data_IF_451588898029
#
_entry.id   IF_451588898029
#
_cell.length_a   1.000
_cell.length_b   1.000
_cell.length_c   1.000
_cell.angle_alpha   90.00
_cell.angle_beta   90.00
_cell.angle_gamma   90.00
#
_symmetry.space_group_name_H-M   'P 1'
#
loop_
_entity.id
_entity.type
_entity.pdbx_description
1 polymer ?
#
# COMPACT_ATOMS: atom_id res chain seq x y z
N UNK A 1 -20.02 12.37 -11.55
CA UNK A 1 -20.46 11.48 -11.65
C UNK A 1 -21.72 11.67 -12.23
N UNK A 2 -22.85 12.71 -11.06
CA UNK A 2 -23.85 12.52 -11.76
C UNK A 2 -24.33 12.66 -13.14
N UNK A 3 -23.73 14.28 -13.29
CA UNK A 3 -23.82 14.25 -15.21
C UNK A 3 -23.74 13.07 -16.03
N UNK A 4 -22.52 12.36 -15.83
CA UNK A 4 -22.51 11.40 -16.01
C UNK A 4 -23.79 10.30 -16.13
N UNK A 5 -24.38 10.04 -15.26
CA UNK A 5 -25.33 9.47 -14.34
C UNK A 5 -27.10 9.63 -15.79
N UNK A 6 -26.87 10.73 -15.47
CA UNK A 6 -28.53 11.52 -15.93
C UNK A 6 -28.04 11.69 -17.75
N UNK A 7 -27.10 11.92 -18.11
CA UNK A 7 -26.64 11.46 -19.56
C UNK A 7 -26.76 9.66 -20.06
N UNK A 8 -26.10 8.81 -19.22
CA UNK A 8 -26.46 7.53 -19.43
C UNK A 8 -28.21 7.22 -19.70
N UNK A 9 -28.93 7.75 -18.32
CA UNK A 9 -30.21 7.31 -18.53
C UNK A 9 -30.86 8.16 -19.55
N UNK A 10 -30.64 9.12 -20.16
CA UNK A 10 -31.03 9.93 -21.62
C UNK A 10 -30.85 8.80 -22.65
N UNK A 11 -29.55 8.55 -22.85
CA UNK A 11 -29.51 7.58 -23.83
C UNK A 11 -30.25 5.81 -24.00
N UNK A 12 -30.03 5.47 -23.02
CA UNK A 12 -31.11 4.50 -21.91
C UNK A 12 -32.56 4.72 -22.54
N UNK A 13 -33.14 5.70 -22.34
CA UNK A 13 -34.62 5.85 -22.62
C UNK A 13 -34.32 6.56 -24.46
N UNK A 14 -33.11 6.80 -24.92
CA UNK A 14 -33.85 6.67 -26.38
C UNK A 14 -33.59 5.49 -27.22
N UNK A 15 -33.45 4.77 -26.04
CA UNK A 15 -33.22 3.04 -27.04
C UNK A 15 -32.22 2.30 -26.93
N UNK A 16 -31.14 3.10 -26.88
CA UNK A 16 -29.44 2.75 -26.24
C UNK A 16 -28.94 1.67 -25.38
N UNK A 17 -28.59 0.87 -25.83
CA UNK A 17 -27.78 -0.78 -24.72
C UNK A 17 -26.37 0.08 -24.08
N UNK A 18 -26.95 0.10 -22.59
CA UNK A 18 -25.36 0.65 -22.32
C UNK A 18 -24.93 -0.64 -21.50
N UNK A 19 -23.39 -0.68 -21.94
CA UNK A 19 -22.77 -1.65 -20.84
C UNK A 19 -21.11 -0.79 -20.49
N UNK A 20 -21.11 -0.99 -18.68
CA UNK A 20 -20.27 -0.34 -18.05
C UNK A 20 -19.38 -1.52 -17.77
N UNK A 21 -17.82 -1.17 -17.64
CA UNK A 21 -17.48 -2.58 -16.45
C UNK A 21 -16.33 -1.39 -15.60
N UNK A 22 -16.84 -1.53 -14.44
CA UNK A 22 -16.43 -0.74 -13.25
C UNK A 22 -16.23 -2.42 -12.15
N UNK A 23 -15.40 -1.54 -11.22
CA UNK A 23 -15.26 -1.81 -9.76
C UNK A 23 -15.85 -1.44 -8.61
N UNK A 24 -16.12 0.00 -9.02
CA UNK A 24 -17.28 0.78 -7.86
C UNK A 24 -18.50 0.43 -8.18
N UNK A 25 -18.35 -0.53 -6.97
CA UNK A 25 -19.75 -1.20 -6.41
C UNK A 25 -20.95 0.05 -6.17
N UNK A 26 -20.79 1.51 -5.28
CA UNK A 26 -21.83 2.38 -5.41
C UNK A 26 -22.20 2.38 -6.84
N UNK A 27 -21.60 2.37 -8.03
CA UNK A 27 -21.90 3.14 -8.98
C UNK A 27 -22.93 2.14 -9.83
N UNK A 28 -22.53 0.65 -9.69
CA UNK A 28 -23.34 -0.43 -10.06
C UNK A 28 -24.85 -0.39 -9.33
N UNK A 29 -24.85 -0.23 -8.15
CA UNK A 29 -26.09 -0.31 -7.27
C UNK A 29 -26.75 0.68 -8.08
N UNK A 30 -26.72 1.74 -8.21
CA UNK A 30 -26.96 3.10 -8.47
C UNK A 30 -27.71 3.09 -9.68
N UNK A 31 -26.84 2.62 -10.88
CA UNK A 31 -27.55 2.32 -12.56
C UNK A 31 -27.58 1.42 -12.81
N UNK A 32 -27.41 0.02 -12.39
CA UNK A 32 -27.14 -1.06 -13.39
C UNK A 32 -29.03 -1.84 -13.11
N UNK A 33 -29.29 -2.25 -13.86
CA UNK A 33 -30.63 -2.60 -14.58
C UNK A 33 -29.83 -4.57 -14.41
N UNK A 34 -28.73 -4.85 -14.75
CA UNK A 34 -28.22 -6.28 -14.14
C UNK A 34 -26.44 -6.24 -14.48
N UNK A 35 -26.41 -7.15 -13.22
CA UNK A 35 -24.58 -6.61 -13.39
C UNK A 35 -24.49 -8.15 -13.24
N UNK A 36 -23.30 -8.56 -14.04
CA UNK A 36 -22.32 -9.76 -13.74
C UNK A 36 -21.05 -9.73 -13.43
N UNK A 37 -21.34 -10.54 -12.57
CA UNK A 37 -19.96 -10.79 -11.54
C UNK A 37 -18.83 -11.65 -12.04
N UNK A 38 -17.42 -11.17 -12.62
CA UNK A 38 -16.54 -11.53 -12.91
C UNK A 38 -15.53 -11.55 -11.86
N UNK A 39 -14.58 -13.08 -11.81
CA UNK A 39 -13.89 -13.41 -10.53
C UNK A 39 -12.74 -14.07 -11.78
N UNK A 40 -11.54 -13.99 -11.94
CA UNK A 40 -10.46 -15.13 -12.02
C UNK A 40 -10.64 -14.99 -13.21
N UNK A 41 -11.49 -14.50 -14.44
CA UNK A 41 -12.17 -14.58 -16.26
C UNK A 41 -12.77 -15.79 -15.79
N UNK A 42 -13.67 -16.05 -14.80
CA UNK A 42 -14.71 -16.58 -15.00
C UNK A 42 -16.31 -16.10 -14.52
N UNK A 43 -17.45 -16.14 -14.73
CA UNK A 43 -18.67 -15.19 -14.43
C UNK A 43 -19.16 -16.53 -13.14
N UNK A 44 -19.13 -15.63 -12.30
CA UNK A 44 -19.38 -16.33 -10.75
C UNK A 44 -20.72 -15.98 -10.26
N UNK A 45 -21.48 -15.19 -11.09
CA UNK A 45 -22.99 -15.18 -10.61
C UNK A 45 -23.39 -13.67 -11.51
N UNK A 46 -24.53 -13.72 -11.80
CA UNK A 46 -25.31 -12.70 -12.21
C UNK A 46 -26.83 -11.81 -11.33
N UNK A 47 -26.70 -11.00 -11.01
CA UNK A 47 -27.63 -9.83 -10.10
C UNK A 47 -28.35 -8.96 -10.82
N UNK A 48 -30.08 -8.97 -10.79
CA UNK A 48 -30.81 -8.19 -11.71
C UNK A 48 -31.91 -7.17 -11.01
N UNK A 49 -32.04 -6.29 -10.74
CA UNK A 49 -33.19 -5.10 -10.41
C UNK A 49 -32.65 -5.41 -8.78
N UNK A 50 -33.69 -5.80 -7.89
CA UNK A 50 -33.07 -5.64 -5.99
C UNK A 50 -31.90 -5.86 -5.24
N UNK A 51 -31.83 -7.26 -6.49
CA UNK A 51 -30.57 -8.07 -5.77
C UNK A 51 -29.39 -7.48 -6.09
N UNK A 52 -29.05 -5.99 -6.95
CA UNK A 52 -27.96 -5.59 -6.81
C UNK A 52 -27.59 -4.77 -6.15
N UNK A 53 -27.35 -5.28 -4.73
CA UNK A 53 -26.93 -4.95 -3.47
C UNK A 53 -25.21 -4.65 -3.48
N UNK A 54 -24.65 -3.80 -2.65
CA UNK A 54 -23.54 -3.82 -2.17
C UNK A 54 -22.87 -5.31 -1.77
N UNK A 55 -23.85 -5.62 -0.98
CA UNK A 55 -23.51 -6.52 -0.37
C UNK A 55 -23.70 -8.19 -1.22
N UNK A 56 -24.12 -8.22 -1.95
CA UNK A 56 -24.57 -9.19 -2.97
C UNK A 56 -23.51 -9.30 -4.10
N UNK A 57 -23.11 -7.86 -4.61
CA UNK A 57 -21.68 -7.90 -5.50
C UNK A 57 -20.38 -7.94 -4.35
N UNK A 58 -20.40 -7.84 -3.24
CA UNK A 58 -19.43 -8.17 -2.72
C UNK A 58 -18.87 -9.41 -2.16
N UNK A 59 -19.98 -10.32 -1.97
CA UNK A 59 -20.09 -11.44 -1.82
C UNK A 59 -19.52 -12.29 -3.01
N UNK A 60 -20.00 -12.02 -4.07
CA UNK A 60 -19.73 -12.80 -5.64
C UNK A 60 -18.42 -12.30 -5.76
N UNK A 61 -17.95 -10.94 -5.62
CA UNK A 61 -16.41 -10.52 -6.13
C UNK A 61 -15.28 -11.04 -5.19
N UNK A 62 -15.73 -11.40 -3.83
CA UNK A 62 -14.69 -12.00 -3.04
C UNK A 62 -15.11 -13.54 -2.83
N UNK A 63 -16.11 -13.96 -3.18
CA UNK A 63 -16.33 -15.24 -3.07
C UNK A 63 -16.63 -16.16 -1.26
N UNK A 64 -16.98 -14.86 -0.77
CA UNK A 64 -17.17 -15.12 0.73
C UNK A 64 -18.62 -14.70 1.36
N UNK A 65 -19.61 -15.76 1.74
CA UNK A 65 -21.28 -16.15 1.48
C UNK A 65 -21.28 -15.43 3.01
N UNK A 66 -20.44 -15.00 4.14
CA UNK A 66 -20.18 -14.17 5.15
C UNK A 66 -19.94 -12.61 4.93
N UNK A 67 -19.79 -12.26 3.65
CA UNK A 67 -19.17 -11.01 3.79
C UNK A 67 -20.39 -9.91 4.53
N UNK A 68 -19.89 -9.36 4.95
CA UNK A 68 -20.34 -8.03 6.29
C UNK A 68 -20.10 -7.19 5.68
N UNK A 69 -20.76 -5.97 5.60
CA UNK A 69 -20.33 -4.86 4.48
C UNK A 69 -19.16 -3.91 5.54
N UNK A 70 -18.38 -3.20 4.80
CA UNK A 70 -17.02 -2.79 4.91
C UNK A 70 -16.37 -2.32 6.72
N UNK A 71 -17.98 -1.85 7.23
CA UNK A 71 -18.42 -1.36 8.47
C UNK A 71 -18.77 -2.10 9.68
N UNK A 72 -17.90 -3.34 9.32
CA UNK A 72 -17.68 -4.80 10.14
C UNK A 72 -16.60 -5.40 10.24
N UNK A 73 -15.52 -4.66 9.16
CA UNK A 73 -14.34 -4.68 10.40
C UNK A 73 -14.14 -3.71 11.00
N UNK A 74 -14.88 -3.95 12.27
CA UNK A 74 -14.55 -3.84 13.59
C UNK A 74 -13.13 -3.64 13.97
N UNK A 75 -12.91 -2.72 13.23
CA UNK A 75 -11.54 -2.06 14.41
C UNK A 75 -10.96 -2.50 15.43
N UNK A 76 -10.77 -3.78 15.49
CA UNK A 76 -10.12 -4.45 16.98
C UNK A 76 -8.98 -3.36 17.63
N UNK A 77 -8.85 -2.65 18.41
CA UNK A 77 -8.44 -1.83 18.98
C UNK A 77 -6.86 -2.65 18.55
N UNK A 78 -5.58 -1.61 18.40
CA UNK A 78 -4.47 -2.34 18.43
C UNK A 78 -4.01 -2.36 19.93
N UNK A 79 -3.48 -3.81 19.78
CA UNK A 79 -3.50 -4.25 21.35
C UNK A 79 -2.52 -3.39 22.26
N UNK A 80 -2.55 -2.15 22.55
CA UNK A 80 -1.88 -1.26 23.35
C UNK A 80 -1.12 -0.19 22.13
N UNK A 81 -1.50 0.84 22.48
CA UNK A 81 -0.52 1.79 21.28
C UNK A 81 0.29 2.43 22.73
N UNK A 82 1.64 2.42 22.24
CA UNK A 82 2.44 2.59 22.92
C UNK A 82 2.39 4.06 23.65
N UNK A 83 3.03 4.58 24.57
CA UNK A 83 3.34 6.25 25.06
C UNK A 83 4.38 6.57 23.73
N UNK A 84 5.84 5.58 23.88
CA UNK A 84 6.65 5.35 22.91
C UNK A 84 6.55 6.95 21.66
N UNK A 85 6.64 7.71 21.37
CA UNK A 85 6.88 8.42 19.80
C UNK A 85 8.11 8.21 19.05
N UNK A 86 7.40 7.36 17.95
CA UNK A 86 8.55 6.98 17.16
C UNK A 86 8.60 7.66 15.85
N UNK A 87 7.80 8.70 15.89
CA UNK A 87 7.81 9.88 14.14
C UNK A 87 6.89 10.86 15.08
N UNK A 88 7.70 12.42 14.42
CA UNK A 88 7.12 13.38 14.65
C UNK A 88 7.17 14.61 13.98
N UNK A 89 6.47 15.05 13.38
CA UNK A 89 6.40 16.62 12.06
C UNK A 89 6.12 17.96 13.51
N UNK A 90 7.13 18.92 13.37
CA UNK A 90 7.18 20.05 13.88
C UNK A 90 6.89 20.82 13.52
N UNK A 91 6.24 21.91 13.04
CA UNK A 91 6.17 22.98 12.33
C UNK A 91 6.16 22.88 10.78
N UNK A 92 5.29 21.51 10.98
CA UNK A 92 6.00 21.10 9.13
C UNK A 92 4.85 22.11 8.04
N UNK A 93 5.28 22.42 7.00
CA UNK A 93 4.56 22.83 5.76
C UNK A 93 5.59 22.48 4.80
N UNK A 94 4.04 21.72 3.97
CA UNK A 94 4.61 20.92 2.88
C UNK A 94 3.49 21.70 1.39
N UNK A 95 3.29 22.91 1.85
CA UNK A 95 2.31 23.71 0.50
C UNK A 95 2.37 25.11 0.99
N UNK A 96 2.93 25.50 0.26
CA UNK A 96 2.85 27.41 0.15
C UNK A 96 1.70 28.24 1.23
N UNK A 97 0.50 27.49 0.96
CA UNK A 97 -0.52 28.06 1.42
C UNK A 97 -1.03 27.10 2.33
N UNK A 98 -0.49 26.18 2.78
CA UNK A 98 -0.68 25.50 3.78
C UNK A 98 -0.69 26.21 5.39
N UNK A 99 -1.49 25.35 6.25
CA UNK A 99 -1.10 25.68 7.94
C UNK A 99 0.42 25.20 8.06
N UNK A 100 0.40 24.92 9.06
CA UNK A 100 1.67 24.20 10.12
C UNK A 100 1.34 22.83 10.44
N UNK A 101 2.10 21.49 10.19
CA UNK A 101 1.31 20.51 10.81
C UNK A 101 2.58 19.71 11.80
N UNK A 102 1.58 19.87 12.92
CA UNK A 102 2.36 19.10 14.16
C UNK A 102 1.66 17.82 14.29
N UNK A 103 2.62 16.71 14.77
CA UNK A 103 1.97 15.32 14.88
C UNK A 103 2.80 14.38 15.69
N UNK A 104 2.66 13.39 16.43
CA UNK A 104 3.14 12.64 16.82
C UNK A 104 2.24 11.28 16.85
N UNK A 105 3.63 10.32 16.05
CA UNK A 105 3.06 8.62 15.87
C UNK A 105 3.53 7.90 17.04
N UNK A 106 2.98 7.55 17.59
CA UNK A 106 3.03 6.10 18.53
C UNK A 106 3.27 5.04 17.88
N UNK A 107 4.08 4.23 18.73
CA UNK A 107 4.81 2.71 18.26
C UNK A 107 3.02 2.26 18.41
N UNK A 108 2.85 1.30 17.55
CA UNK A 108 2.07 0.39 17.12
C UNK A 108 0.59 1.03 16.67
N UNK A 109 0.93 2.50 16.54
CA UNK A 109 -0.47 3.15 15.97
C UNK A 109 -0.53 3.04 14.28
N UNK A 110 -2.08 2.91 13.74
CA UNK A 110 -2.09 2.83 12.14
C UNK A 110 -2.50 4.59 12.13
N UNK A 111 -2.07 5.46 11.95
CA UNK A 111 -2.21 6.64 11.51
C UNK A 111 -3.19 6.76 9.97
N UNK A 112 -4.85 6.88 9.81
CA UNK A 112 -4.89 7.29 8.45
C UNK A 112 -4.81 9.73 8.16
N UNK A 113 -4.23 9.42 6.79
CA UNK A 113 -4.56 10.37 6.44
C UNK A 113 -5.31 10.76 5.21
N UNK A 114 -5.87 11.64 5.15
CA UNK A 114 -7.04 11.90 3.76
C UNK A 114 -7.12 13.28 3.46
N UNK A 115 -7.97 13.20 2.54
CA UNK A 115 -7.73 14.49 2.10
C UNK A 115 -8.45 14.66 0.63
N UNK A 116 -9.10 16.04 0.33
CA UNK A 116 -9.53 16.27 -1.37
C UNK A 116 -8.37 15.89 -2.36
N UNK A 117 -7.74 15.39 -3.58
CA UNK A 117 -6.82 15.29 -4.34
C UNK A 117 -6.57 16.48 -4.10
N UNK A 118 -5.63 17.05 -4.60
CA UNK A 118 -4.51 18.61 -4.46
C UNK A 118 -4.36 19.09 -3.21
N UNK A 119 -4.87 17.98 -1.96
CA UNK A 119 -4.92 19.30 -0.68
C UNK A 119 -3.64 19.17 -0.14
N UNK A 120 -2.32 18.16 -0.45
CA UNK A 120 -1.09 18.19 -0.09
C UNK A 120 -0.73 17.19 0.71
N UNK A 121 -1.57 15.74 0.29
CA UNK A 121 -1.99 14.60 1.43
C UNK A 121 -0.31 14.06 0.76
N UNK A 122 -0.34 13.70 -0.74
CA UNK A 122 1.01 13.39 -1.37
C UNK A 122 2.41 13.77 -0.79
N UNK A 123 2.44 15.49 -1.02
CA UNK A 123 3.64 16.08 -0.30
C UNK A 123 3.80 15.53 1.20
N UNK A 124 2.94 15.70 2.46
CA UNK A 124 3.16 15.56 3.52
C UNK A 124 3.78 14.14 3.51
N UNK A 125 3.28 13.05 2.78
CA UNK A 125 3.49 11.12 3.04
C UNK A 125 5.04 11.41 2.17
N UNK A 126 5.32 11.89 1.42
CA UNK A 126 6.44 12.27 1.32
C UNK A 126 7.00 13.04 1.84
N UNK A 127 7.39 13.87 2.64
CA UNK A 127 7.90 14.68 3.68
C UNK A 127 8.24 13.73 4.55
N UNK A 128 7.09 13.04 5.27
CA UNK A 128 7.42 12.46 6.07
C UNK A 128 8.77 11.06 6.03
N UNK A 129 8.80 10.70 4.47
CA UNK A 129 9.63 9.33 3.89
C UNK A 129 10.80 10.27 3.64
N UNK A 130 11.10 11.65 3.62
CA UNK A 130 12.53 12.12 3.36
C UNK A 130 12.59 11.83 1.85
N UNK A 131 11.71 12.38 1.35
CA UNK A 131 11.51 11.75 -0.41
C UNK A 131 11.59 13.33 -1.24
N UNK A 132 10.66 14.46 -0.11
CA UNK A 132 10.36 15.33 -0.57
C UNK A 132 10.77 16.29 0.95
N UNK A 133 11.39 17.59 -0.08
CA UNK A 133 12.14 18.53 1.66
C UNK A 133 10.88 19.55 1.87
N UNK A 134 10.34 19.34 2.78
CA UNK A 134 9.35 20.62 3.63
C UNK A 134 9.94 21.74 3.14
N UNK A 135 9.21 22.71 3.04
CA UNK A 135 9.06 24.67 2.93
C UNK A 135 9.57 24.71 4.40
N UNK A 136 9.10 24.46 5.33
CA UNK A 136 9.67 24.40 6.75
C UNK A 136 9.12 23.23 7.62
N UNK A 137 9.76 23.82 8.65
CA UNK A 137 9.88 22.34 10.03
C UNK A 137 10.39 21.35 9.89
N UNK A 138 10.48 20.34 10.63
CA UNK A 138 11.24 19.08 10.38
C UNK A 138 10.42 17.67 10.81
N UNK A 139 10.96 16.86 10.48
CA UNK A 139 10.36 15.57 10.59
C UNK A 139 11.71 14.53 11.44
N UNK A 140 10.96 14.43 12.19
CA UNK A 140 12.04 13.37 13.78
C UNK A 140 11.45 11.95 13.75
N UNK A 141 12.43 11.36 13.60
CA UNK A 141 12.31 9.85 13.72
C UNK A 141 13.46 8.90 14.79
N UNK A 142 12.36 8.29 15.31
CA UNK A 142 13.48 7.52 16.66
C UNK A 142 14.44 6.88 15.38
N UNK A 143 15.83 6.58 16.18
CA UNK A 143 16.56 5.77 15.36
C UNK A 143 16.59 4.40 15.35
N UNK A 144 16.97 3.54 14.32
CA UNK A 144 17.14 1.66 14.75
C UNK A 144 18.50 1.62 16.09
N UNK A 145 18.54 0.40 16.44
CA UNK A 145 19.30 0.07 17.49
C UNK A 145 20.26 -0.02 16.89
N UNK A 146 20.98 -0.25 15.54
CA UNK A 146 22.14 -0.15 14.75
C UNK A 146 22.36 1.70 14.94
N UNK A 147 21.23 2.43 14.47
CA UNK A 147 22.14 3.49 14.61
C UNK A 147 22.31 4.03 16.01
N UNK A 148 21.36 3.97 16.72
CA UNK A 148 21.66 4.61 17.85
C UNK A 148 22.94 4.20 18.15
N UNK A 149 23.48 2.99 18.46
CA UNK A 149 24.77 2.69 18.98
C UNK A 149 26.03 3.30 18.52
N UNK A 150 25.72 3.59 17.01
CA UNK A 150 26.62 4.33 16.00
C UNK A 150 26.41 6.18 16.60
N UNK A 151 25.67 6.69 16.59
CA UNK A 151 25.23 7.90 16.40
C UNK A 151 25.36 8.72 18.08
N UNK A 152 24.93 7.40 18.87
CA UNK A 152 24.27 7.94 21.02
C UNK A 152 23.72 8.73 20.39
N UNK A 153 22.65 8.78 19.49
CA UNK A 153 21.46 9.73 19.97
C UNK A 153 20.33 8.56 19.90
N UNK A 154 19.39 8.86 20.26
CA UNK A 154 17.47 7.74 20.20
C UNK A 154 16.78 8.57 19.14
N UNK A 155 17.41 10.04 18.79
CA UNK A 155 16.30 10.18 17.80
C UNK A 155 17.01 11.48 16.61
N UNK A 156 16.41 11.32 15.49
CA UNK A 156 17.05 11.71 14.13
C UNK A 156 15.93 12.25 13.16
N UNK A 157 16.61 13.98 12.90
CA UNK A 157 16.03 14.56 11.56
C UNK A 157 15.95 13.92 10.50
N UNK A 158 14.83 13.66 9.63
CA UNK A 158 14.83 13.03 8.51
C UNK A 158 15.24 13.97 7.37
N UNK A 159 15.93 14.24 6.94
CA UNK A 159 16.70 15.15 5.88
C UNK A 159 16.58 14.71 4.43
N UNK A 160 16.85 13.26 4.02
CA UNK A 160 16.95 12.40 3.05
C UNK A 160 15.64 11.10 3.23
N UNK A 161 15.56 10.65 1.94
CA UNK A 161 15.42 9.10 1.85
C UNK A 161 16.36 7.99 2.43
N UNK A 162 17.88 8.39 2.54
CA UNK A 162 18.74 7.85 3.20
C UNK A 162 18.70 7.63 5.02
N UNK A 163 18.43 8.79 5.01
CA UNK A 163 17.98 9.07 6.79
C UNK A 163 16.88 8.10 7.27
N UNK A 164 16.01 8.37 6.62
CA UNK A 164 14.40 7.50 6.60
C UNK A 164 14.89 6.10 6.65
N UNK A 165 15.57 5.55 5.79
CA UNK A 165 16.15 3.88 5.76
C UNK A 165 16.84 3.86 6.53
N UNK A 166 17.90 4.42 6.86
CA UNK A 166 18.87 4.46 8.24
C UNK A 166 17.79 4.18 9.81
N UNK A 167 17.00 4.86 9.78
CA UNK A 167 15.94 4.82 10.78
C UNK A 167 15.01 3.94 10.83
N UNK A 168 15.00 3.11 10.19
CA UNK A 168 13.70 1.40 9.72
C UNK A 168 12.49 2.17 9.61
N UNK A 169 12.56 3.63 8.02
CA UNK A 169 11.82 3.94 8.08
C UNK A 169 11.32 2.85 6.45
N UNK A 170 9.88 2.23 6.43
CA UNK A 170 9.90 1.77 4.78
C UNK A 170 9.10 2.39 4.34
N UNK A 171 8.98 3.27 2.71
CA UNK A 171 8.10 3.69 1.78
C UNK A 171 7.33 2.78 0.54
N UNK A 172 5.99 2.85 0.36
CA UNK A 172 5.35 2.70 -0.44
C UNK A 172 4.66 3.70 -1.38
N UNK A 173 5.30 3.85 -2.50
CA UNK A 173 4.84 4.83 -3.00
C UNK A 173 3.23 4.81 -3.91
N UNK A 174 2.38 5.65 -4.27
CA UNK A 174 0.92 5.34 -4.92
C UNK A 174 1.27 5.39 -6.30
N UNK A 175 2.23 6.31 -6.97
CA UNK A 175 2.21 5.81 -8.35
C UNK A 175 3.19 4.57 -8.85
N UNK A 176 2.42 3.54 -8.58
CA UNK A 176 2.82 2.18 -9.32
C UNK A 176 3.68 1.89 -10.76
N UNK A 177 3.04 2.58 -11.40
CA UNK A 177 3.65 2.49 -12.67
C UNK A 177 4.99 3.61 -13.22
N UNK A 178 4.95 4.72 -12.51
CA UNK A 178 6.22 5.66 -12.66
C UNK A 178 6.86 5.31 -11.08
N UNK A 179 6.75 5.21 -10.43
CA UNK A 179 7.66 5.20 -9.04
C UNK A 179 7.56 4.03 -8.35
N UNK A 180 6.66 2.77 -8.59
CA UNK A 180 6.44 1.73 -7.65
C UNK A 180 7.73 0.68 -8.45
N UNK A 181 7.39 0.31 -9.49
CA UNK A 181 7.99 -1.28 -10.37
C UNK A 181 8.72 -0.57 -11.36
N UNK A 182 9.96 -1.32 -11.77
CA UNK A 182 10.63 -1.70 -12.62
C UNK A 182 10.83 -2.29 -13.49
N UNK A 183 9.29 -1.94 -14.66
CA UNK A 183 9.08 -3.02 -16.08
C UNK A 183 9.55 -3.89 -16.59
N UNK A 184 10.72 -3.18 -16.64
CA UNK A 184 11.96 -4.03 -17.87
C UNK A 184 12.52 -5.12 -16.90
N UNK A 185 12.51 -5.13 -15.34
CA UNK A 185 13.11 -5.80 -14.52
C UNK A 185 12.10 -7.21 -13.99
N UNK A 186 12.49 -8.16 -13.67
CA UNK A 186 11.55 -9.90 -12.96
C UNK A 186 10.88 -9.36 -11.95
N UNK A 187 10.05 -10.34 -11.67
CA UNK A 187 9.10 -10.22 -10.28
C UNK A 187 10.31 -10.39 -9.60
N UNK A 188 10.98 -10.97 -9.26
CA UNK A 188 12.01 -11.38 -8.20
C UNK A 188 12.95 -10.46 -8.31
N UNK A 189 13.52 -9.54 -9.03
CA UNK A 189 14.35 -8.36 -8.95
C UNK A 189 13.84 -7.02 -8.03
N UNK A 190 12.50 -7.32 -8.79
CA UNK A 190 11.76 -6.00 -8.73
C UNK A 190 10.98 -6.16 -6.77
N UNK A 191 11.46 -7.24 -5.86
CA UNK A 191 10.89 -7.91 -4.56
C UNK A 191 12.61 -7.87 -3.96
N UNK A 192 13.69 -8.23 -4.21
CA UNK A 192 14.66 -8.59 -3.85
C UNK A 192 15.74 -6.92 -4.09
N UNK A 193 15.61 -6.11 -4.77
CA UNK A 193 16.48 -5.26 -5.02
C UNK A 193 16.89 -4.09 -3.73
N UNK A 194 16.39 -4.09 -2.99
CA UNK A 194 16.69 -3.46 -2.31
C UNK A 194 17.68 -3.87 -1.17
N UNK A 195 17.64 -5.11 -1.26
CA UNK A 195 18.97 -6.02 -0.60
C UNK A 195 19.86 -6.36 -1.34
N UNK A 196 20.15 -6.03 -2.03
CA UNK A 196 21.36 -6.38 -3.21
C UNK A 196 22.96 -5.64 -2.09
N UNK A 197 22.52 -4.54 -1.58
CA UNK A 197 23.67 -3.64 -0.82
C UNK A 197 23.42 -3.54 0.81
N UNK A 198 22.56 -4.91 1.43
CA UNK A 198 22.28 -5.09 2.59
C UNK A 198 23.03 -6.02 2.95
N UNK A 199 23.52 -6.32 4.12
CA UNK A 199 23.89 -7.70 4.65
C UNK A 199 23.65 -8.94 4.55
N UNK A 200 22.14 -9.05 3.69
CA UNK A 200 21.67 -10.38 3.72
C UNK A 200 21.94 -10.34 2.16
N UNK A 201 22.24 -9.63 1.51
CA UNK A 201 22.27 -10.41 0.35
C UNK A 201 24.50 -10.20 0.09
N UNK A 202 25.03 -10.08 0.77
CA UNK A 202 26.67 -10.19 0.80
C UNK A 202 27.23 -10.50 1.92
N UNK A 203 27.95 -12.49 1.83
CA UNK A 203 28.83 -12.83 2.64
C UNK A 203 29.60 -11.65 2.68
N UNK A 204 30.12 -12.14 4.19
CA UNK A 204 31.17 -11.07 5.37
C UNK A 204 32.56 -11.40 4.78
N UNK A 205 33.18 -11.24 3.63
CA UNK A 205 34.85 -11.12 3.62
C UNK A 205 34.58 -10.29 2.36
N UNK A 206 35.12 -8.73 2.73
CA UNK A 206 36.42 -8.58 1.16
C UNK A 206 35.47 -7.77 0.36
N UNK A 207 36.38 -6.87 -0.55
CA UNK A 207 35.97 -5.76 -1.25
C UNK A 207 34.75 -6.61 -2.85
N UNK A 208 34.76 -7.97 -2.95
CA UNK A 208 34.35 -8.37 -3.78
C UNK A 208 33.16 -9.46 -2.89
N UNK A 209 32.10 -8.81 -2.21
CA UNK A 209 30.80 -9.40 -2.11
C UNK A 209 30.24 -10.62 -3.31
N UNK A 210 30.24 -11.58 -2.93
CA UNK A 210 29.14 -12.47 -3.73
C UNK A 210 27.87 -12.55 -3.19
N UNK A 211 26.83 -12.81 -3.99
CA UNK A 211 25.15 -12.12 -3.73
C UNK A 211 24.53 -13.55 -2.88
N UNK A 212 23.92 -13.76 -2.19
CA UNK A 212 23.73 -15.00 -1.24
C UNK A 212 22.43 -15.10 -1.66
N UNK A 213 22.37 -15.93 -3.39
CA UNK A 213 21.08 -15.95 -4.02
C UNK A 213 19.94 -17.08 -3.26
N UNK A 214 21.17 -17.79 -2.12
CA UNK A 214 19.61 -18.97 -1.34
C UNK A 214 19.22 -18.20 -0.35
N UNK A 215 19.78 -17.17 0.40
CA UNK A 215 19.09 -16.29 1.49
C UNK A 215 17.71 -15.08 0.72
N UNK A 216 18.39 -15.04 -0.53
CA UNK A 216 17.26 -13.80 -1.12
C UNK A 216 15.92 -14.62 -1.70
N UNK A 217 16.11 -16.18 -2.19
CA UNK A 217 15.30 -16.98 -2.66
C UNK A 217 14.18 -17.08 -1.36
N UNK A 218 14.68 -17.65 -0.45
CA UNK A 218 13.91 -17.60 0.52
C UNK A 218 13.12 -16.71 1.23
N UNK A 219 13.58 -15.23 1.04
CA UNK A 219 13.31 -14.17 1.24
C UNK A 219 11.72 -14.16 0.17
N UNK A 220 12.17 -14.37 -1.09
CA UNK A 220 11.30 -14.01 -2.05
C UNK A 220 9.71 -14.61 -1.94
N UNK A 221 10.18 -16.58 -2.20
CA UNK A 221 9.52 -17.50 -1.41
C UNK A 221 8.31 -17.39 -0.10
N UNK A 222 8.99 -16.71 0.59
CA UNK A 222 8.49 -16.00 1.80
C UNK A 222 7.21 -15.32 1.87
N UNK A 223 7.76 -13.52 1.06
CA UNK A 223 6.79 -12.56 0.88
C UNK A 223 5.75 -13.23 -0.18
N UNK A 224 6.44 -14.05 -0.81
CA UNK A 224 5.38 -14.53 -2.32
C UNK A 224 4.03 -15.08 -1.40
N UNK A 225 4.48 -16.10 -0.66
CA UNK A 225 3.59 -16.75 0.37
C UNK A 225 2.89 -15.81 1.22
N UNK A 226 3.51 -15.31 1.97
CA UNK A 226 2.94 -14.16 3.04
C UNK A 226 1.89 -13.44 3.01
N UNK A 227 1.97 -12.67 1.53
CA UNK A 227 1.47 -11.64 0.93
C UNK A 227 0.39 -12.48 -0.08
N UNK A 228 0.26 -14.07 0.01
CA UNK A 228 -0.88 -14.60 -1.13
C UNK A 228 -0.35 -13.78 -2.68
N UNK A 229 0.71 -13.66 -3.35
CA UNK A 229 0.90 -13.67 -4.52
C UNK A 229 0.78 -14.22 -5.56
N UNK A 230 0.00 -13.85 -6.65
CA UNK A 230 -0.34 -14.55 -7.64
C UNK A 230 0.16 -14.83 -8.73
N UNK A 231 1.26 -15.19 -8.84
CA UNK A 231 2.83 -15.50 -10.03
C UNK A 231 2.80 -16.25 -10.74
N UNK A 232 3.38 -16.42 -11.91
CA UNK A 232 3.94 -17.34 -12.48
C UNK A 232 5.69 -17.60 -12.05
N UNK A 233 6.67 -18.02 -13.29
CA UNK A 233 8.36 -18.30 -12.76
C UNK A 233 8.38 -16.47 -12.72
N UNK A 234 9.60 -16.97 -11.13
CA UNK A 234 10.08 -15.22 -10.40
C UNK A 234 10.86 -14.55 -11.57
N UNK A 235 11.61 -15.11 -13.02
CA UNK A 235 12.14 -14.46 -14.00
C UNK A 235 11.29 -14.09 -14.59
N UNK A 236 9.80 -14.73 -14.76
CA UNK A 236 8.91 -13.26 -15.37
C UNK A 236 9.07 -12.07 -15.55
N UNK A 237 8.80 -11.19 -16.50
CA UNK A 237 8.26 -9.66 -16.18
C UNK A 237 7.69 -9.15 -15.46
N UNK A 238 7.88 -8.17 -14.06
CA UNK A 238 6.56 -7.59 -12.98
C UNK A 238 5.27 -7.19 -13.80
N UNK A 239 5.57 -6.95 -15.35
CA UNK A 239 4.64 -6.15 -16.18
C UNK A 239 3.77 -7.53 -16.49
N UNK A 240 3.81 -8.80 -16.40
CA UNK A 240 2.94 -9.71 -16.63
C UNK A 240 1.98 -10.27 -15.58
N UNK A 241 2.44 -9.64 -14.25
CA UNK A 241 0.95 -9.53 -13.12
C UNK A 241 -0.21 -9.02 -13.00
N UNK A 242 -1.13 -8.99 -12.88
CA UNK A 242 -1.86 -7.74 -12.47
C UNK A 242 -1.84 -7.03 -12.09
N UNK A 243 -2.50 -5.74 -11.76
CA UNK A 243 -2.08 -4.50 -10.99
C UNK A 243 -2.11 -4.63 -9.80
N UNK A 244 -2.93 -5.90 -9.49
CA UNK A 244 -2.93 -6.04 -7.84
C UNK A 244 -1.93 -7.35 -7.28
N UNK A 245 -1.41 -7.78 -8.03
CA UNK A 245 -0.54 -8.70 -7.85
C UNK A 245 0.98 -7.89 -7.81
N UNK A 246 1.13 -6.73 -8.76
CA UNK A 246 2.39 -5.47 -8.83
C UNK A 246 2.43 -4.74 -7.09
N UNK A 247 1.16 -4.26 -7.01
CA UNK A 247 1.01 -3.81 -6.19
C UNK A 247 1.46 -4.56 -4.98
N UNK A 248 1.26 -5.74 -4.45
CA UNK A 248 1.47 -6.70 -3.55
C UNK A 248 2.87 -6.64 -3.19
N UNK A 249 3.57 -6.94 -4.75
CA UNK A 249 5.35 -6.96 -5.18
C UNK A 249 5.49 -6.14 -4.38
N UNK A 250 5.17 -4.42 -4.43
CA UNK A 250 5.58 -3.36 -4.06
C UNK A 250 5.45 -3.18 -2.35
N UNK A 251 4.47 -3.77 -1.75
CA UNK A 251 4.48 -3.90 -1.02
C UNK A 251 5.24 -4.99 -0.01
N UNK A 252 5.69 -5.91 -0.63
CA UNK A 252 6.41 -7.01 -0.17
C UNK A 252 8.07 -6.28 -0.32
N UNK A 253 8.33 -5.67 -1.27
CA UNK A 253 9.94 -4.93 -1.16
C UNK A 253 9.55 -4.27 -0.26
N UNK A 254 9.39 -3.48 0.24
CA UNK A 254 9.13 -2.80 1.73
C UNK A 254 9.27 -3.45 2.61
N UNK A 255 8.55 -4.55 2.91
CA UNK A 255 8.93 -5.90 4.23
C UNK A 255 9.70 -6.46 3.94
N UNK A 256 10.84 -6.93 2.63
CA UNK A 256 11.95 -7.64 2.69
C UNK A 256 13.28 -6.44 3.79
N UNK A 257 13.17 -5.64 3.85
CA UNK A 257 14.04 -4.32 4.62
C UNK A 257 13.54 -4.26 6.04
N UNK A 258 12.43 -5.69 6.93
CA UNK A 258 11.77 -5.36 7.51
C UNK A 258 11.96 -3.86 8.13
N UNK A 259 11.09 -2.88 8.26
CA UNK A 259 10.77 -1.78 8.41
C UNK A 259 10.57 -1.49 10.04
N UNK A 260 10.69 -0.53 10.80
CA UNK A 260 9.85 -0.22 11.73
C UNK A 260 8.41 0.91 11.93
N UNK A 261 8.74 1.36 10.71
CA UNK A 261 7.60 2.26 10.65
C UNK A 261 7.34 1.95 9.34
N UNK A 262 5.98 2.26 8.58
CA UNK A 262 5.65 1.53 7.19
C UNK A 262 5.12 2.99 6.51
N UNK A 263 5.24 3.80 5.58
CA UNK A 263 4.38 5.02 5.09
C UNK A 263 4.32 4.67 3.68
N UNK A 264 3.03 4.43 3.63
CA UNK A 264 2.06 4.53 2.58
C UNK A 264 1.18 5.04 1.82
N UNK A 265 1.48 5.37 0.66
CA UNK A 265 1.08 6.32 -0.19
C UNK A 265 0.43 5.75 -0.70
N UNK A 266 -1.12 5.77 -0.30
CA UNK A 266 -2.21 5.47 -1.49
C UNK A 266 -2.29 3.41 -1.58
N UNK A 267 -1.82 2.99 -1.19
CA UNK A 267 -1.12 1.62 -1.49
C UNK A 267 -2.59 0.80 -2.10
N UNK A 268 -3.47 1.48 -1.88
CA UNK A 268 -4.87 0.57 -2.61
C UNK A 268 -4.95 0.79 -3.51
N UNK A 269 -4.45 1.81 -4.29
CA UNK A 269 -4.76 2.50 -5.64
C UNK A 269 -5.08 1.84 -6.99
N UNK A 270 -5.60 1.43 -7.61
CA UNK A 270 -6.44 0.82 -8.71
C UNK A 270 -6.06 -1.12 -8.17
N UNK A 271 -5.82 -1.72 -7.18
CA UNK A 271 -6.26 -2.37 -6.64
C UNK A 271 -7.59 -3.12 -6.70
N UNK A 272 -8.32 -4.33 -6.92
CA UNK A 272 -9.45 -4.70 -6.60
C UNK A 272 -9.56 -4.78 -4.88
N UNK A 273 -11.00 -5.11 -4.31
CA UNK A 273 -11.75 -5.05 -3.21
C UNK A 273 -11.44 -6.01 -2.09
N UNK A 274 -10.84 -7.38 -2.75
CA UNK A 274 -9.94 -8.43 -2.42
C UNK A 274 -8.85 -8.52 -2.00
N UNK A 275 -8.00 -7.74 -3.26
CA UNK A 275 -6.57 -7.64 -2.12
C UNK A 275 -6.85 -6.57 -1.83
N UNK A 276 -7.31 -5.56 -1.63
CA UNK A 276 -7.62 -4.51 -0.69
C UNK A 276 -7.38 -4.90 0.62
N UNK A 277 -8.47 -6.00 0.44
CA UNK A 277 -8.47 -6.34 1.94
C UNK A 277 -7.64 -7.00 2.46
N UNK A 278 -7.29 -7.87 1.68
CA UNK A 278 -5.67 -8.42 2.27
C UNK A 278 -4.65 -7.87 2.71
N UNK A 279 -4.69 -6.71 1.89
CA UNK A 279 -3.55 -5.58 2.18
C UNK A 279 -3.47 -5.24 4.03
N UNK A 280 -5.18 -4.49 4.04
CA UNK A 280 -5.39 -4.38 5.31
C UNK A 280 -4.94 -5.03 6.25
N UNK A 281 -5.21 -6.24 5.91
CA UNK A 281 -5.28 -7.39 6.85
C UNK A 281 -3.32 -7.68 7.60
N UNK A 282 -2.92 -7.73 6.65
CA UNK A 282 -1.65 -7.57 6.61
C UNK A 282 -0.80 -6.45 7.16
N UNK A 283 -1.01 -5.62 6.87
CA UNK A 283 -0.69 -4.15 7.97
C UNK A 283 -0.85 -3.80 9.27
N UNK A 284 -2.22 -4.89 9.97
CA UNK A 284 -2.53 -5.03 10.84
C UNK A 284 -1.90 -6.25 11.84
N UNK A 285 -1.27 -7.34 10.74
CA UNK A 285 -0.53 -8.55 11.03
C UNK A 285 0.82 -7.44 11.93
N UNK A 286 1.52 -6.68 10.47
CA UNK A 286 2.44 -5.86 10.90
C UNK A 286 2.66 -5.05 12.40
N UNK A 287 1.64 -4.50 12.17
CA UNK A 287 1.53 -3.31 13.51
C UNK A 287 1.42 -4.32 15.16
N UNK A 288 0.69 -5.29 15.13
CA UNK A 288 0.96 -6.69 16.07
C UNK A 288 2.27 -7.34 16.31
N UNK A 289 2.81 -7.54 15.17
CA UNK A 289 4.40 -7.63 15.54
C UNK A 289 5.16 -6.89 16.06
N UNK A 290 4.55 -5.48 16.36
CA UNK A 290 5.67 -4.39 16.80
C UNK A 290 6.49 -3.08 15.72
N UNK A 291 5.83 -3.34 14.60
CA UNK A 291 5.35 -2.29 13.53
C UNK A 291 4.41 -0.72 13.42
N UNK A 292 5.07 0.16 13.23
CA UNK A 292 4.03 1.09 12.96
C UNK A 292 3.82 1.67 12.08
#
# INVERSE_FOLDING_TARGET
TERLFAKMRTLRDQGAAIFIVTHRIAELVRISDRATVMRDGVDVGVLAGDEITEKNLLGLMTGDKKFSTASEIKATPPNSISDEIVLSAKDLKVWDNGDFINFDLPKGEILGVTGLDGQGQDNFVKALAGIDQPLSGEVIVKQSDEERERTKKDYTTVNSLLDAKKSGVGYVSGDRKKEGIFPNMSIYENMVIPLYKGKQAKTSGGFIGFIKWMELNGIFDWEVERLSIKTGPKNNLITSLSGGNQQKVMIARAFTTTPKILILNDPARGIDVGAKRDLYKHLRIFVNEGGT
#
